data_IF_711674756390
#
_entry.id   IF_711674756390
#
_cell.length_a   1.000
_cell.length_b   1.000
_cell.length_c   1.000
_cell.angle_alpha   90.00
_cell.angle_beta   90.00
_cell.angle_gamma   90.00
#
_symmetry.space_group_name_H-M   'P 1'
#
loop_
_entity.id
_entity.type
_entity.pdbx_description
1 polymer ?
#
# COMPACT_ATOMS: atom_id res chain seq x y z
N UNK A 1 -17.29 -18.37 -34.66
CA UNK A 1 -18.30 -17.10 -35.52
C UNK A 1 -19.69 -17.53 -35.46
N UNK A 2 -20.85 -16.63 -35.00
CA UNK A 2 -22.10 -17.37 -34.59
C UNK A 2 -22.85 -16.61 -35.90
N UNK A 3 -23.72 -17.72 -36.27
CA UNK A 3 -25.24 -17.20 -37.16
C UNK A 3 -26.32 -17.41 -36.81
N UNK A 4 -26.81 -16.28 -37.29
CA UNK A 4 -28.44 -16.35 -37.03
C UNK A 4 -29.18 -15.75 -38.08
N UNK A 5 -30.41 -16.11 -38.09
CA UNK A 5 -31.81 -15.65 -38.96
C UNK A 5 -32.86 -15.52 -38.79
N UNK A 6 -33.45 -14.71 -38.32
CA UNK A 6 -34.98 -14.34 -38.35
C UNK A 6 -35.83 -14.30 -39.45
N UNK A 7 -37.38 -14.94 -39.31
CA UNK A 7 -38.24 -14.58 -40.82
C UNK A 7 -39.16 -14.49 -40.13
N UNK A 8 -39.74 -13.10 -41.15
CA UNK A 8 -41.15 -12.61 -40.64
C UNK A 8 -41.63 -11.96 -42.22
N UNK A 9 -42.85 -12.39 -42.27
CA UNK A 9 -43.92 -11.94 -43.49
C UNK A 9 -43.12 -12.72 -44.59
N UNK A 10 -42.81 -14.17 -44.53
CA UNK A 10 -41.74 -15.10 -45.50
C UNK A 10 -40.56 -14.08 -46.45
N UNK A 11 -39.86 -13.21 -45.36
CA UNK A 11 -38.86 -12.75 -45.54
C UNK A 11 -37.90 -13.38 -44.50
N UNK A 12 -36.60 -13.68 -45.12
CA UNK A 12 -35.29 -14.15 -44.18
C UNK A 12 -34.54 -13.15 -44.05
N UNK A 13 -33.95 -12.60 -43.18
CA UNK A 13 -33.06 -11.52 -42.74
C UNK A 13 -32.36 -12.82 -41.99
N UNK A 14 -30.55 -12.65 -42.65
CA UNK A 14 -29.41 -13.41 -41.91
C UNK A 14 -28.44 -12.62 -41.54
N UNK A 15 -27.00 -12.58 -40.68
CA UNK A 15 -26.52 -12.22 -40.51
C UNK A 15 -25.50 -13.07 -40.02
N UNK A 16 -24.14 -12.90 -39.38
CA UNK A 16 -23.15 -13.31 -38.67
C UNK A 16 -22.68 -12.48 -37.73
N UNK A 17 -21.93 -12.46 -36.66
CA UNK A 17 -21.09 -12.18 -35.51
C UNK A 17 -19.96 -12.82 -35.59
N UNK A 18 -19.11 -12.07 -35.01
CA UNK A 18 -17.41 -13.34 -34.95
C UNK A 18 -17.83 -12.78 -32.83
N UNK A 19 -17.73 -13.80 -32.27
CA UNK A 19 -17.19 -13.63 -30.78
C UNK A 19 -15.78 -13.80 -30.89
N UNK A 20 -15.40 -13.21 -30.22
CA UNK A 20 -14.04 -13.03 -29.72
C UNK A 20 -13.54 -13.18 -28.09
N UNK A 21 -13.39 -14.59 -27.92
CA UNK A 21 -13.24 -14.72 -26.34
C UNK A 21 -12.01 -14.71 -26.32
N UNK A 22 -11.14 -13.68 -25.19
CA UNK A 22 -10.11 -12.91 -24.65
C UNK A 22 -9.79 -13.80 -22.99
N UNK A 23 -8.59 -13.54 -22.66
CA UNK A 23 -8.51 -14.20 -21.70
C UNK A 23 -8.55 -13.16 -20.47
N UNK A 24 -9.13 -13.66 -19.22
CA UNK A 24 -8.97 -12.74 -17.89
C UNK A 24 -8.05 -12.23 -17.58
N UNK A 25 -7.68 -11.25 -17.11
CA UNK A 25 -6.95 -10.38 -16.44
C UNK A 25 -7.13 -10.69 -14.91
N UNK A 26 -5.51 -11.97 -14.52
CA UNK A 26 -5.25 -11.94 -13.22
C UNK A 26 -3.79 -11.35 -12.72
N UNK A 27 -3.89 -10.70 -11.93
CA UNK A 27 -2.74 -10.39 -11.30
C UNK A 27 -2.81 -11.30 -10.00
N UNK A 28 -1.39 -11.35 -9.76
CA UNK A 28 -0.47 -11.64 -8.81
C UNK A 28 0.33 -10.86 -7.87
N UNK A 29 -0.33 -10.61 -6.74
CA UNK A 29 0.95 -9.26 -5.95
C UNK A 29 2.14 -10.19 -5.46
N UNK A 30 2.67 -10.03 -4.85
CA UNK A 30 3.96 -10.40 -3.43
C UNK A 30 3.15 -9.38 -2.87
N UNK A 31 3.14 -9.45 -1.21
CA UNK A 31 3.14 -8.68 -0.62
C UNK A 31 4.50 -8.36 0.25
N UNK A 32 4.55 -7.12 0.57
CA UNK A 32 6.16 -6.36 1.08
C UNK A 32 5.98 -6.74 2.66
N UNK A 33 7.22 -7.25 2.82
CA UNK A 33 7.76 -7.94 4.08
C UNK A 33 8.81 -7.08 4.38
N UNK A 34 8.88 -6.87 6.07
CA UNK A 34 10.06 -6.47 7.01
C UNK A 34 10.68 -7.55 7.77
N UNK A 35 11.81 -7.03 7.51
CA UNK A 35 13.33 -8.00 9.15
C UNK A 35 14.11 -7.33 9.45
N UNK A 36 14.49 -7.69 10.70
CA UNK A 36 16.27 -6.78 11.55
C UNK A 36 17.21 -7.59 10.33
N UNK A 37 18.27 -7.43 9.96
CA UNK A 37 19.49 -7.93 9.83
C UNK A 37 19.75 -9.06 11.07
N UNK A 38 20.02 -10.13 10.54
CA UNK A 38 20.12 -11.43 11.35
C UNK A 38 18.91 -12.04 12.08
N UNK A 39 17.59 -11.08 11.55
CA UNK A 39 16.13 -11.75 12.38
C UNK A 39 16.15 -13.29 11.08
N UNK A 40 14.99 -13.75 11.70
CA UNK A 40 14.43 -15.17 10.59
C UNK A 40 13.58 -14.30 9.13
N UNK A 41 14.01 -14.73 8.39
CA UNK A 41 13.11 -14.61 7.43
C UNK A 41 11.61 -14.70 7.06
N UNK A 42 10.72 -13.54 7.03
CA UNK A 42 9.07 -13.70 7.53
C UNK A 42 8.64 -14.62 6.64
N UNK A 43 7.59 -15.26 6.60
CA UNK A 43 6.60 -15.66 5.82
C UNK A 43 6.52 -14.94 4.33
N UNK A 44 6.69 -15.21 3.22
CA UNK A 44 6.32 -14.31 2.06
C UNK A 44 4.63 -14.92 1.57
N UNK A 45 4.12 -13.92 1.95
CA UNK A 45 2.91 -13.73 1.09
C UNK A 45 2.37 -13.33 -0.32
N UNK A 46 1.40 -13.30 -0.78
CA UNK A 46 0.83 -12.83 -1.82
C UNK A 46 -0.57 -12.80 -2.02
N UNK A 47 -1.41 -11.60 -2.62
CA UNK A 47 -2.19 -11.33 -3.24
C UNK A 47 -2.98 -12.02 -5.04
N UNK A 48 -4.00 -12.32 -4.63
CA UNK A 48 -4.64 -12.70 -6.33
C UNK A 48 -5.52 -12.34 -6.14
N UNK A 49 -5.88 -11.12 -7.39
CA UNK A 49 -6.99 -10.62 -7.91
C UNK A 49 -7.23 -10.68 -9.24
N UNK A 50 -8.25 -10.50 -9.92
CA UNK A 50 -9.04 -11.02 -10.83
C UNK A 50 -9.28 -12.76 -11.58
N UNK A 51 -9.38 -13.34 -10.02
CA UNK A 51 -10.21 -14.52 -10.55
C UNK A 51 -11.39 -14.27 -11.13
N UNK A 52 -12.13 -15.32 -11.39
CA UNK A 52 -13.88 -15.14 -11.67
C UNK A 52 -14.35 -16.34 -10.35
N UNK A 53 -15.72 -15.91 -10.09
CA UNK A 53 -16.29 -16.55 -8.82
C UNK A 53 -16.28 -17.90 -9.07
N UNK A 54 -15.77 -18.50 -8.30
CA UNK A 54 -15.85 -20.06 -8.22
C UNK A 54 -14.66 -20.81 -8.96
N UNK A 55 -13.35 -20.14 -8.97
CA UNK A 55 -12.17 -20.28 -9.90
C UNK A 55 -11.12 -19.93 -8.41
N UNK A 56 -10.30 -21.01 -8.82
CA UNK A 56 -8.80 -20.75 -7.88
C UNK A 56 -7.30 -21.32 -8.74
N UNK A 57 -6.97 -20.97 -8.21
CA UNK A 57 -5.09 -20.64 -8.76
C UNK A 57 -4.99 -22.74 -8.96
N UNK A 58 -4.29 -23.50 -10.02
CA UNK A 58 -4.09 -24.83 -10.65
C UNK A 58 -2.93 -24.82 -9.52
N UNK A 59 -2.00 -23.98 -9.53
CA UNK A 59 -0.67 -24.11 -9.30
C UNK A 59 -0.11 -22.66 -8.37
N UNK A 60 0.18 -23.16 -7.23
CA UNK A 60 0.30 -21.66 -6.37
C UNK A 60 1.44 -21.40 -6.94
N UNK A 61 2.07 -19.53 -6.81
CA UNK A 61 3.18 -18.97 -7.43
C UNK A 61 4.28 -19.38 -6.35
N UNK A 62 5.44 -19.55 -6.86
CA UNK A 62 6.98 -19.30 -6.23
C UNK A 62 7.30 -18.15 -6.05
N UNK A 63 7.61 -17.75 -5.18
CA UNK A 63 7.63 -16.29 -4.18
C UNK A 63 9.37 -16.26 -4.01
N UNK A 64 10.39 -15.87 -4.66
CA UNK A 64 11.26 -15.90 -4.88
C UNK A 64 12.17 -14.72 -3.88
N UNK A 65 12.65 -14.12 -2.81
CA UNK A 65 13.81 -13.37 -2.78
C UNK A 65 15.21 -13.30 -2.38
N UNK A 66 15.58 -12.54 -3.47
CA UNK A 66 17.33 -12.31 -3.52
C UNK A 66 18.04 -11.72 -1.95
N UNK A 67 17.61 -11.45 -0.81
CA UNK A 67 18.11 -10.92 0.33
C UNK A 67 19.57 -11.70 0.14
N UNK A 68 20.68 -11.49 -0.43
CA UNK A 68 21.71 -12.40 -0.48
C UNK A 68 22.27 -11.36 1.00
N UNK A 69 22.78 -12.52 2.03
CA UNK A 69 23.60 -12.08 3.22
C UNK A 69 23.04 -11.06 4.27
N UNK A 70 21.27 -10.83 3.86
CA UNK A 70 20.70 -10.21 4.76
C UNK A 70 21.78 -8.38 5.60
N UNK A 71 21.94 -8.10 4.71
CA UNK A 71 22.59 -6.38 4.88
C UNK A 71 21.13 -5.75 4.52
N UNK A 72 21.30 -4.25 4.98
CA UNK A 72 20.15 -3.24 5.53
C UNK A 72 20.05 -3.28 3.82
N UNK A 73 18.95 -3.17 3.56
CA UNK A 73 18.17 -2.68 2.32
C UNK A 73 16.80 -3.04 1.77
N UNK A 74 16.14 -2.79 0.55
CA UNK A 74 15.50 -3.27 0.20
C UNK A 74 15.60 -4.13 -1.16
N UNK A 75 15.23 -5.30 -1.38
CA UNK A 75 14.68 -6.37 -1.98
C UNK A 75 14.20 -6.95 -2.21
N UNK A 76 13.85 -7.36 -3.65
CA UNK A 76 12.36 -7.47 -4.35
C UNK A 76 11.86 -8.64 -4.00
N UNK A 77 10.74 -8.99 -4.02
CA UNK A 77 10.11 -10.00 -3.30
C UNK A 77 9.45 -10.59 -5.33
N UNK A 78 10.23 -11.63 -5.87
CA UNK A 78 9.33 -12.00 -7.17
C UNK A 78 8.90 -12.92 -7.21
N UNK A 79 6.73 -13.06 -7.45
CA UNK A 79 6.05 -14.12 -7.54
C UNK A 79 6.82 -14.65 -9.54
N UNK A 80 6.23 -16.16 -9.52
CA UNK A 80 6.54 -16.70 -10.68
C UNK A 80 5.54 -17.56 -10.81
N UNK A 81 5.65 -18.54 -11.70
CA UNK A 81 5.26 -20.11 -12.02
C UNK A 81 3.61 -20.25 -11.35
N UNK A 82 2.85 -18.92 -11.31
CA UNK A 82 1.36 -19.86 -11.18
C UNK A 82 0.59 -20.24 -12.40
N UNK A 83 -0.28 -21.34 -12.08
CA UNK A 83 -0.81 -21.82 -13.14
C UNK A 83 -2.46 -21.14 -13.11
N UNK A 84 -3.55 -20.69 -13.27
CA UNK A 84 -4.77 -20.49 -13.28
C UNK A 84 -5.75 -20.83 -14.41
N UNK A 85 -4.72 -21.90 -15.25
CA UNK A 85 -5.66 -22.40 -16.89
C UNK A 85 -5.70 -21.92 -17.70
N UNK A 86 -6.40 -21.92 -18.57
CA UNK A 86 -5.85 -21.50 -19.74
C UNK A 86 -7.23 -19.94 -19.84
N UNK A 87 -8.00 -19.84 -19.14
CA UNK A 87 -8.56 -18.95 -19.35
C UNK A 87 -8.22 -17.30 -18.82
N UNK A 88 -7.01 -17.08 -18.05
CA UNK A 88 -6.48 -16.48 -17.65
C UNK A 88 -5.44 -16.02 -18.16
N UNK A 89 -4.47 -14.32 -18.43
CA UNK A 89 -3.46 -14.18 -18.48
C UNK A 89 -2.97 -13.13 -17.24
N UNK A 90 -2.11 -13.77 -16.75
CA UNK A 90 -1.39 -13.44 -15.12
C UNK A 90 -0.64 -12.48 -15.54
N UNK A 91 -0.59 -11.54 -14.64
CA UNK A 91 0.58 -10.22 -14.20
C UNK A 91 0.84 -10.74 -12.47
N UNK A 92 2.24 -10.87 -12.75
CA UNK A 92 3.04 -10.26 -11.39
C UNK A 92 3.52 -9.26 -11.21
N UNK A 93 2.93 -8.96 -10.09
CA UNK A 93 3.85 -7.27 -9.28
C UNK A 93 4.87 -7.95 -8.04
N UNK A 94 5.54 -7.90 -8.30
CA UNK A 94 7.21 -7.85 -7.07
C UNK A 94 6.22 -7.09 -5.95
N UNK A 95 6.91 -7.74 -4.33
CA UNK A 95 6.69 -7.30 -3.59
C UNK A 95 7.89 -6.54 -2.80
N UNK A 96 8.38 -6.02 -1.72
CA UNK A 96 9.57 -5.37 -1.24
C UNK A 96 9.90 -6.06 0.20
N UNK A 97 10.81 -6.79 -0.08
CA UNK A 97 11.40 -6.95 1.66
C UNK A 97 12.63 -5.86 2.03
N UNK A 98 11.91 -4.91 3.25
CA UNK A 98 12.94 -4.31 3.62
C UNK A 98 13.54 -4.80 4.75
N UNK A 99 15.40 -4.91 4.69
CA UNK A 99 16.13 -5.00 5.78
C UNK A 99 16.76 -3.88 6.54
N UNK A 100 16.24 -3.99 7.83
CA UNK A 100 16.78 -3.03 8.81
C UNK A 100 18.10 -3.38 9.98
N UNK A 101 18.35 -2.37 10.42
CA UNK A 101 19.47 -3.11 11.80
C UNK A 101 18.40 -2.87 12.76
N UNK A 102 18.40 -3.60 13.73
CA UNK A 102 17.94 -3.60 14.86
C UNK A 102 18.65 -2.73 15.80
N UNK A 103 18.35 -1.37 16.26
CA UNK A 103 18.89 -1.12 17.48
C UNK A 103 19.12 -1.78 18.72
N UNK A 104 20.42 -2.14 19.23
CA UNK A 104 20.46 -2.93 20.63
C UNK A 104 20.56 -1.75 21.68
N UNK A 105 19.62 -1.64 21.97
CA UNK A 105 19.84 -0.76 24.02
C UNK A 105 20.51 -1.86 24.41
N UNK A 106 21.79 -1.53 24.33
CA UNK A 106 23.26 -1.88 25.48
C UNK A 106 23.55 -0.60 25.66
N UNK A 107 23.05 -0.19 27.13
CA UNK A 107 24.12 0.63 28.16
C UNK A 107 25.28 0.53 28.15
N UNK A 108 26.07 1.39 27.42
CA UNK A 108 27.19 1.22 27.53
C UNK A 108 27.90 2.45 26.70
N UNK A 109 27.97 3.60 26.76
CA UNK A 109 28.04 4.61 26.21
C UNK A 109 29.66 4.40 25.01
N UNK A 110 29.47 4.54 23.62
CA UNK A 110 30.35 4.70 22.69
C UNK A 110 30.71 6.19 22.37
N UNK A 111 31.49 7.06 22.14
CA UNK A 111 31.52 8.03 21.12
C UNK A 111 30.74 7.69 19.98
N UNK A 112 30.30 8.69 19.11
CA UNK A 112 29.63 8.90 17.79
C UNK A 112 30.00 8.42 16.66
N UNK A 113 30.39 7.94 16.25
CA UNK A 113 30.70 7.13 14.85
C UNK A 113 29.49 7.30 13.87
N UNK A 114 29.70 8.55 13.03
CA UNK A 114 28.55 8.96 12.30
C UNK A 114 28.87 8.01 11.17
N UNK A 115 27.29 7.43 11.06
CA UNK A 115 26.80 7.05 9.49
C UNK A 115 25.84 5.67 10.50
N UNK A 116 24.66 6.03 11.28
CA UNK A 116 23.50 4.81 11.35
C UNK A 116 22.45 5.19 11.96
N UNK A 117 21.74 6.28 12.01
CA UNK A 117 20.55 6.74 12.42
C UNK A 117 19.65 7.43 11.32
N UNK A 118 18.67 7.50 11.38
CA UNK A 118 17.60 8.40 10.71
C UNK A 118 18.38 9.78 11.09
N UNK A 119 18.11 10.30 10.01
CA UNK A 119 19.24 11.85 9.37
C UNK A 119 18.11 12.52 10.74
N UNK A 120 17.51 12.84 11.44
CA UNK A 120 17.21 13.62 11.55
C UNK A 120 17.69 14.03 13.37
N UNK A 121 18.00 14.99 13.57
CA UNK A 121 18.85 15.05 14.82
C UNK A 121 17.55 15.20 15.94
N UNK A 122 16.02 15.30 16.34
CA UNK A 122 15.74 14.91 17.12
C UNK A 122 15.00 14.17 17.21
N UNK A 123 15.99 12.78 16.57
CA UNK A 123 15.12 11.82 16.78
C UNK A 123 16.41 10.76 17.64
N UNK A 124 16.59 10.27 19.16
CA UNK A 124 17.68 9.89 19.50
C UNK A 124 17.54 8.74 19.48
N UNK A 125 18.45 7.85 18.90
CA UNK A 125 18.28 6.54 18.65
C UNK A 125 18.41 5.00 19.77
N UNK A 126 18.13 6.01 20.98
CA UNK A 126 17.94 5.24 22.03
C UNK A 126 16.01 5.69 22.26
N UNK A 127 15.34 6.53 21.51
CA UNK A 127 14.08 6.59 22.09
C UNK A 127 13.46 5.52 21.34
N UNK A 128 12.12 5.94 22.47
CA UNK A 128 11.25 4.23 22.43
C UNK A 128 10.37 4.01 20.97
N UNK A 129 10.22 5.40 20.02
CA UNK A 129 9.96 5.76 18.78
C UNK A 129 11.13 5.82 17.74
N UNK A 130 12.22 5.52 17.94
CA UNK A 130 13.18 5.48 17.08
C UNK A 130 12.88 4.80 15.61
N UNK A 131 13.15 3.27 16.53
CA UNK A 131 12.55 1.92 15.51
C UNK A 131 11.42 1.88 14.43
N UNK A 132 10.45 3.06 15.03
CA UNK A 132 8.80 2.79 14.35
C UNK A 132 9.08 4.59 13.24
N UNK A 133 9.97 5.37 13.46
CA UNK A 133 10.19 6.53 12.94
C UNK A 133 11.27 5.87 11.42
N UNK A 134 12.31 5.11 11.89
CA UNK A 134 13.30 4.64 10.50
C UNK A 134 12.45 3.62 10.27
N UNK A 135 11.50 2.87 10.74
CA UNK A 135 10.42 2.36 9.45
C UNK A 135 9.51 3.03 8.82
N UNK A 136 9.20 4.05 9.01
CA UNK A 136 7.81 5.39 8.58
C UNK A 136 8.72 5.60 7.46
N UNK A 137 9.78 6.03 8.01
CA UNK A 137 10.73 7.06 6.85
C UNK A 137 11.18 5.87 5.70
N UNK A 138 11.71 4.65 6.00
CA UNK A 138 11.89 3.63 4.68
C UNK A 138 10.69 3.06 4.45
N UNK A 139 9.60 2.94 4.58
CA UNK A 139 8.56 2.58 3.66
C UNK A 139 7.78 3.83 3.25
N UNK A 140 8.20 5.15 3.14
CA UNK A 140 8.03 6.24 2.51
C UNK A 140 6.56 7.01 2.83
N UNK A 141 6.21 6.41 4.43
CA UNK A 141 5.18 6.55 5.11
C UNK A 141 5.08 8.36 5.51
N UNK A 142 6.69 8.72 5.92
CA UNK A 142 7.23 9.48 6.63
C UNK A 142 8.74 10.63 5.90
N UNK A 143 8.12 11.68 5.62
CA UNK A 143 9.77 12.32 5.40
C UNK A 143 9.82 13.07 6.46
N UNK A 144 9.55 13.10 8.01
CA UNK A 144 9.46 14.37 8.88
C UNK A 144 9.08 15.67 8.38
N UNK A 145 9.18 16.58 9.13
CA UNK A 145 8.98 18.07 8.99
C UNK A 145 10.02 18.76 8.01
N UNK A 146 11.20 18.60 8.58
CA UNK A 146 12.39 18.64 6.98
C UNK A 146 13.29 17.59 7.04
N UNK A 147 14.53 17.75 6.56
CA UNK A 147 15.45 17.08 6.29
C UNK A 147 16.25 16.72 7.16
N UNK A 148 15.86 17.45 8.56
CA UNK A 148 16.61 17.00 9.61
C UNK A 148 16.08 17.10 10.68
N UNK A 149 14.39 17.28 10.79
CA UNK A 149 14.11 17.19 12.01
C UNK A 149 12.63 16.07 11.74
N UNK A 150 12.45 15.44 12.51
CA UNK A 150 11.06 14.31 12.58
C UNK A 150 9.70 15.37 12.83
N UNK A 151 10.02 15.76 14.29
CA UNK A 151 8.85 16.22 15.43
C UNK A 151 8.17 15.38 16.20
N UNK A 152 8.93 14.61 16.91
CA UNK A 152 8.29 13.20 17.75
C UNK A 152 7.45 14.14 18.76
N UNK A 153 7.05 14.80 18.68
CA UNK A 153 6.92 15.62 20.36
C UNK A 153 5.40 16.28 19.82
N UNK A 154 5.78 16.91 18.14
CA UNK A 154 4.62 17.71 17.73
C UNK A 154 3.39 16.73 17.30
N UNK A 155 2.27 17.66 17.36
CA UNK A 155 0.90 17.13 17.24
C UNK A 155 0.66 16.73 15.83
N UNK A 156 0.12 15.84 15.44
CA UNK A 156 -0.30 15.83 13.76
C UNK A 156 -1.83 16.50 13.63
N UNK A 157 -1.68 16.78 12.42
CA UNK A 157 -2.98 17.19 11.48
C UNK A 157 -4.26 15.94 11.31
N UNK A 158 -4.96 16.49 10.93
CA UNK A 158 -5.51 15.18 10.57
C UNK A 158 -5.40 15.02 8.88
N UNK A 159 -4.74 15.98 8.31
CA UNK A 159 -4.16 15.77 7.14
C UNK A 159 -2.89 14.44 6.94
N UNK A 160 -2.39 15.16 8.02
CA UNK A 160 -0.90 14.14 8.51
C UNK A 160 -1.39 12.73 8.31
N UNK A 161 -2.24 12.54 9.43
CA UNK A 161 -2.59 10.85 9.85
C UNK A 161 -3.15 10.64 8.81
N UNK A 162 -3.93 11.03 8.27
CA UNK A 162 -4.76 10.27 6.49
C UNK A 162 -3.42 10.28 5.89
N UNK A 163 -2.61 11.19 4.97
CA UNK A 163 -1.41 11.15 4.73
C UNK A 163 -0.56 9.86 5.42
N UNK A 164 -0.33 9.78 6.41
CA UNK A 164 0.90 8.03 6.72
C UNK A 164 -0.59 6.80 6.13
N UNK A 165 -1.32 7.04 6.55
CA UNK A 165 -2.28 5.76 6.20
C UNK A 165 -2.69 5.38 5.15
N UNK A 166 -2.80 6.46 4.26
CA UNK A 166 -2.80 6.17 2.66
C UNK A 166 -1.53 5.97 2.21
N UNK A 167 0.06 6.47 2.63
CA UNK A 167 1.18 5.96 2.50
C UNK A 167 1.73 4.70 2.83
N UNK A 168 1.06 3.90 4.30
CA UNK A 168 1.43 2.70 4.31
C UNK A 168 0.40 1.70 3.48
N UNK A 169 -1.04 2.00 2.83
CA UNK A 169 -1.12 1.51 1.99
C UNK A 169 -1.35 1.41 0.58
N UNK A 170 0.39 1.82 0.83
CA UNK A 170 1.47 2.10 -0.92
C UNK A 170 0.53 2.88 -1.91
N UNK A 171 0.23 4.35 -1.23
CA UNK A 171 -0.09 5.15 -2.11
C UNK A 171 -1.14 5.27 -3.27
N UNK A 172 -2.15 4.09 -2.98
CA UNK A 172 -3.02 3.85 -4.07
C UNK A 172 -3.59 5.14 -4.49
N UNK A 173 -3.78 5.48 -5.68
CA UNK A 173 -4.56 6.45 -6.40
C UNK A 173 -6.10 6.50 -6.62
N UNK A 174 -6.47 7.75 -5.70
CA UNK A 174 -7.98 7.43 -5.66
C UNK A 174 -9.05 7.63 -6.94
N UNK A 175 -10.08 6.84 -7.01
CA UNK A 175 -11.14 7.07 -8.30
C UNK A 175 -11.24 8.35 -8.73
N UNK A 176 -12.24 8.70 -7.25
CA UNK A 176 -12.50 10.57 -6.94
C UNK A 176 -11.78 11.42 -6.55
N UNK A 177 -12.04 12.66 -6.65
CA UNK A 177 -11.72 13.83 -6.17
C UNK A 177 -12.24 14.03 -4.97
N UNK A 178 -11.86 14.68 -4.26
CA UNK A 178 -12.38 15.38 -2.50
C UNK A 178 -13.55 15.71 -3.27
N UNK A 179 -14.59 15.99 -2.06
CA UNK A 179 -15.56 16.91 -2.29
C UNK A 179 -15.73 18.20 -1.10
N UNK A 180 -14.81 17.98 -0.35
CA UNK A 180 -14.92 19.17 0.85
C UNK A 180 -14.41 20.22 0.20
N UNK A 181 -14.77 21.58 0.77
CA UNK A 181 -14.38 22.61 0.08
C UNK A 181 -12.96 23.11 0.47
N UNK A 182 -13.08 22.36 1.42
CA UNK A 182 -11.61 23.14 2.66
C UNK A 182 -10.37 21.63 1.94
N UNK A 183 -10.26 21.43 1.03
CA UNK A 183 -9.28 20.41 0.56
C UNK A 183 -9.68 20.74 -1.40
N UNK A 184 -8.77 21.76 -1.85
CA UNK A 184 -8.03 22.12 -2.90
C UNK A 184 -7.76 21.07 -3.48
N UNK A 185 -7.79 20.94 -4.74
CA UNK A 185 -7.53 19.60 -5.62
C UNK A 185 -6.11 19.44 -5.62
N UNK A 186 -5.22 21.08 -5.98
CA UNK A 186 -3.67 21.24 -5.53
C UNK A 186 -2.82 21.12 -4.31
N UNK A 187 -4.05 20.94 -3.23
CA UNK A 187 -3.30 20.07 -1.98
C UNK A 187 -2.52 19.04 -2.00
N UNK A 188 -1.19 18.76 -1.25
CA UNK A 188 -0.25 18.07 -0.78
C UNK A 188 -1.12 16.11 -0.23
N UNK A 189 -2.16 16.86 0.36
CA UNK A 189 -3.14 15.90 0.91
C UNK A 189 -4.55 15.52 0.12
N UNK A 190 -4.64 15.85 -0.51
CA UNK A 190 -5.77 15.77 -1.48
C UNK A 190 -6.22 14.29 -1.79
N UNK A 191 -5.16 13.77 -2.79
CA UNK A 191 -5.37 12.39 -2.68
C UNK A 191 -5.45 11.61 -1.65
N UNK A 192 -4.63 11.72 -0.57
CA UNK A 192 -5.00 11.11 0.36
C UNK A 192 -6.23 11.20 1.03
N UNK A 193 -6.61 12.27 1.09
CA UNK A 193 -8.12 12.94 1.79
C UNK A 193 -9.25 11.82 0.38
N UNK A 194 -8.93 12.00 -0.69
CA UNK A 194 -9.94 11.68 -1.37
C UNK A 194 -9.89 9.74 -1.11
N UNK A 195 -9.06 9.01 -0.89
CA UNK A 195 -8.63 7.79 -0.58
C UNK A 195 -9.82 7.68 0.37
N UNK A 196 -9.36 8.08 1.77
CA UNK A 196 -9.76 7.74 2.75
C UNK A 196 -11.04 7.60 2.63
N UNK A 197 -11.86 9.25 2.00
CA UNK A 197 -13.14 8.86 2.39
C UNK A 197 -13.62 7.91 1.45
N UNK A 198 -13.27 7.40 0.16
CA UNK A 198 -13.93 6.31 -0.49
C UNK A 198 -13.40 4.95 -0.04
N UNK A 199 -12.31 4.71 1.27
CA UNK A 199 -12.32 3.46 1.72
C UNK A 199 -12.78 3.40 3.33
N UNK A 200 -13.63 4.87 3.05
CA UNK A 200 -15.62 4.72 4.32
C UNK A 200 -14.05 4.99 5.83
N UNK A 201 -12.49 5.49 5.80
CA UNK A 201 -11.99 5.81 6.62
C UNK A 201 -12.41 7.64 7.20
N UNK A 202 -13.15 8.10 6.41
CA UNK A 202 -13.38 9.37 7.15
C UNK A 202 -14.60 9.31 5.99
N UNK A 203 -15.35 10.65 6.89
CA UNK A 203 -16.51 11.16 6.01
C UNK A 203 -16.60 12.74 5.94
N UNK A 204 -14.97 12.83 6.98
CA UNK A 204 -15.15 14.89 7.19
C UNK A 204 -15.41 15.17 8.30
N UNK A 205 -15.52 16.31 9.30
CA UNK A 205 -16.04 17.11 10.32
C UNK A 205 -18.07 17.20 9.61
N UNK A 206 -18.24 18.11 8.70
CA UNK A 206 -19.50 17.93 8.34
C UNK A 206 -19.33 17.13 6.86
N UNK A 207 -20.52 17.30 6.00
CA UNK A 207 -20.42 17.21 5.14
C UNK A 207 -19.31 17.72 3.54
N UNK A 208 -19.43 18.61 3.84
CA UNK A 208 -18.58 19.97 3.47
C UNK A 208 -16.84 20.17 3.47
N UNK A 209 -16.95 19.66 4.95
CA UNK A 209 -15.38 20.17 5.50
C UNK A 209 -14.55 18.93 6.35
N UNK A 210 -13.61 18.61 5.67
CA UNK A 210 -12.53 17.87 6.12
C UNK A 210 -11.77 18.33 7.25
N UNK A 211 -11.29 19.73 7.98
CA UNK A 211 -10.70 20.34 8.10
C UNK A 211 -9.11 20.10 8.16
N UNK A 212 -8.34 19.91 7.96
CA UNK A 212 -6.76 19.45 6.99
C UNK A 212 -6.17 20.05 8.21
N UNK A 213 -6.06 20.61 8.43
CA UNK A 213 -4.88 21.64 9.12
C UNK A 213 -5.31 21.36 10.88
N UNK A 214 -6.70 20.90 10.70
CA UNK A 214 -6.94 20.54 12.45
C UNK A 214 -6.04 19.64 13.00
N UNK A 215 -5.32 19.80 14.37
CA UNK A 215 -4.85 18.80 15.54
C UNK A 215 -6.38 17.53 15.18
N UNK A 216 -5.30 15.91 14.73
CA UNK A 216 -6.26 15.00 15.21
C UNK A 216 -5.82 14.62 16.69
N UNK A 217 -7.18 14.28 16.86
CA UNK A 217 -7.46 13.99 18.53
C UNK A 217 -7.00 12.55 18.34
N UNK A 218 -6.97 11.92 19.42
CA UNK A 218 -6.06 10.49 20.01
C UNK A 218 -7.48 9.53 19.53
N UNK A 219 -8.93 9.84 19.96
CA UNK A 219 -9.89 8.99 19.39
C UNK A 219 -9.75 9.19 17.78
N UNK A 220 -10.12 10.47 17.51
CA UNK A 220 -9.69 10.17 15.59
C UNK A 220 -8.36 9.47 15.31
N UNK A 221 -7.70 9.65 15.70
CA UNK A 221 -6.32 8.47 15.03
C UNK A 221 -7.24 7.11 14.98
N UNK A 222 -7.10 6.79 16.10
CA UNK A 222 -7.59 5.17 16.59
C UNK A 222 -8.74 5.36 15.55
N UNK A 223 -9.72 6.04 15.45
CA UNK A 223 -10.93 5.65 14.16
C UNK A 223 -10.29 5.22 12.94
N UNK A 224 -9.67 6.56 12.82
CA UNK A 224 -8.89 6.15 11.09
C UNK A 224 -8.16 4.79 10.97
N UNK A 225 -7.33 4.43 12.33
CA UNK A 225 -6.42 3.45 11.88
C UNK A 225 -7.58 2.17 12.13
N UNK A 226 -8.56 2.35 12.71
CA UNK A 226 -9.58 0.96 12.91
C UNK A 226 -10.34 1.22 11.61
N UNK A 227 -10.94 1.57 10.76
CA UNK A 227 -11.28 1.91 9.31
C UNK A 227 -10.51 1.59 8.65
N UNK A 228 -9.26 2.08 8.44
CA UNK A 228 -8.03 1.55 7.83
C UNK A 228 -7.65 -0.24 7.45
N UNK A 229 -8.08 -0.47 8.45
CA UNK A 229 -7.73 -1.95 9.25
C UNK A 229 -9.03 -2.58 8.59
N UNK A 230 -10.11 -2.50 9.14
CA UNK A 230 -11.08 -2.79 8.74
C UNK A 230 -11.53 -3.38 7.27
N UNK A 231 -11.66 -2.06 6.65
CA UNK A 231 -11.22 -2.52 5.11
C UNK A 231 -10.62 -2.94 4.16
N UNK A 232 -9.64 -4.08 4.87
CA UNK A 232 -8.84 -5.24 4.17
C UNK A 232 -9.29 -6.63 4.54
#
# INVERSE_FOLDING_TARGET
MIYWAAEKDSKTVSGSATLVITKAPLTIKADNQFMYVGGKLPEITYKVSGLVKGDTLTTAPTLTCTAEGMTVGKFDIVPSGADAGNNYEITYVNGTLTVSRRHSSSSTTPEPTPDDSTSFVDVPANAYFADAVDWAVENGVTNGLSDTMFGPYASCTRAQIVIFLWRAAGSPEPKTVSSFSDVPASAYYAKAVAWAVENGITNGLTETTFAPDATCTRGQSVTFLYRAYQGK
#
